data_IF_864910585685
#
_entry.id   IF_864910585685
#
_cell.length_a   1.000
_cell.length_b   1.000
_cell.length_c   1.000
_cell.angle_alpha   90.00
_cell.angle_beta   90.00
_cell.angle_gamma   90.00
#
_symmetry.space_group_name_H-M   'P 1'
#
loop_
_entity.id
_entity.type
_entity.pdbx_description
1 polymer ?
#
# COMPACT_ATOMS: atom_id res chain seq x y z
N UNK A 1 0.62 -64.05 -6.82
CA UNK A 1 -0.37 -63.11 -7.44
C UNK A 1 0.20 -61.85 -7.89
N UNK A 2 -0.22 -62.04 -9.17
CA UNK A 2 0.26 -60.49 -9.60
C UNK A 2 -0.86 -59.89 -10.10
N UNK A 3 -1.19 -58.76 -9.79
CA UNK A 3 -2.16 -57.50 -10.32
C UNK A 3 -1.44 -56.05 -9.49
N UNK A 4 -1.37 -55.15 -10.46
CA UNK A 4 -1.16 -54.28 -11.74
C UNK A 4 -0.89 -53.07 -11.56
N UNK A 5 0.18 -52.67 -12.80
CA UNK A 5 0.56 -51.31 -12.62
C UNK A 5 -0.60 -50.54 -14.03
N UNK A 6 -1.14 -49.20 -13.85
CA UNK A 6 -2.04 -49.13 -14.60
C UNK A 6 -0.88 -48.42 -15.80
N UNK A 7 -1.04 -48.28 -17.15
CA UNK A 7 -0.61 -48.17 -18.23
C UNK A 7 -1.46 -46.66 -18.20
N UNK A 8 -0.40 -46.19 -18.96
CA UNK A 8 -0.92 -44.74 -19.64
C UNK A 8 -1.27 -44.89 -21.13
N UNK A 9 -2.27 -45.34 -22.05
CA UNK A 9 -2.67 -44.85 -23.53
C UNK A 9 -2.64 -43.39 -24.02
N UNK A 10 -1.39 -43.10 -25.12
CA UNK A 10 -1.53 -42.06 -25.35
C UNK A 10 -2.47 -42.05 -26.93
N UNK A 11 -3.60 -41.72 -26.94
CA UNK A 11 -4.70 -41.02 -28.36
C UNK A 11 -4.91 -40.01 -28.08
N UNK A 12 -4.34 -39.00 -29.03
CA UNK A 12 -4.88 -37.79 -29.31
C UNK A 12 -4.30 -37.84 -30.81
N UNK A 13 -4.04 -38.14 -32.35
CA UNK A 13 -4.21 -38.22 -33.24
C UNK A 13 -5.56 -38.23 -34.29
N UNK A 14 -6.12 -37.11 -34.71
CA UNK A 14 -6.91 -37.21 -35.49
C UNK A 14 -8.20 -36.23 -35.33
N UNK A 15 -8.19 -34.73 -35.62
CA UNK A 15 -9.32 -34.60 -36.42
C UNK A 15 -8.62 -33.02 -37.26
N UNK A 16 -8.88 -33.21 -38.08
CA UNK A 16 -7.72 -32.39 -39.19
C UNK A 16 -9.56 -31.66 -39.73
N UNK A 17 -9.85 -30.63 -39.78
CA UNK A 17 -10.58 -30.03 -41.03
C UNK A 17 -12.19 -29.61 -41.24
N UNK A 18 -12.48 -28.49 -40.83
CA UNK A 18 -13.83 -27.84 -40.82
C UNK A 18 -12.97 -26.24 -40.67
N UNK A 19 -13.42 -25.10 -41.01
CA UNK A 19 -13.82 -25.23 -42.53
C UNK A 19 -13.93 -23.69 -42.42
N UNK A 20 -13.05 -23.24 -43.61
CA UNK A 20 -13.10 -21.81 -44.27
C UNK A 20 -14.64 -21.49 -44.86
N UNK A 21 -15.50 -20.51 -44.32
CA UNK A 21 -16.22 -19.88 -45.50
C UNK A 21 -16.81 -18.15 -44.54
N UNK A 22 -16.20 -17.39 -45.53
CA UNK A 22 -16.43 -15.76 -45.36
C UNK A 22 -16.89 -15.20 -44.66
N UNK A 23 -16.85 -13.96 -44.39
CA UNK A 23 -17.38 -13.05 -43.98
C UNK A 23 -16.64 -11.52 -44.56
N UNK A 24 -17.64 -11.49 -45.10
CA UNK A 24 -18.45 -10.23 -46.00
C UNK A 24 -17.20 -8.89 -46.04
N UNK A 25 -17.37 -7.94 -46.85
CA UNK A 25 -16.42 -6.92 -46.58
C UNK A 25 -17.41 -5.85 -45.74
N UNK A 26 -16.77 -5.71 -44.03
CA UNK A 26 -17.40 -4.40 -43.24
C UNK A 26 -16.40 -4.56 -42.17
N UNK A 27 -15.06 -4.59 -42.37
CA UNK A 27 -14.20 -4.46 -41.38
C UNK A 27 -13.07 -3.31 -42.41
N UNK A 28 -13.27 -1.80 -42.88
CA UNK A 28 -12.74 -0.85 -43.73
C UNK A 28 -12.90 0.70 -43.12
N UNK A 29 -13.05 0.70 -41.69
CA UNK A 29 -12.87 1.65 -40.82
C UNK A 29 -12.90 1.68 -39.51
N UNK A 30 -11.31 1.62 -38.99
CA UNK A 30 -11.18 1.85 -37.88
C UNK A 30 -9.85 2.83 -37.88
N UNK A 31 -9.26 2.32 -38.62
CA UNK A 31 -7.59 3.13 -38.88
C UNK A 31 -7.57 4.69 -39.78
N UNK A 32 -8.84 5.19 -39.95
CA UNK A 32 -8.23 6.49 -41.16
C UNK A 32 -8.63 8.03 -39.72
N UNK A 33 -9.35 7.50 -38.59
CA UNK A 33 -9.49 8.60 -37.61
C UNK A 33 -7.91 8.58 -36.99
N UNK A 34 -6.73 8.03 -36.84
CA UNK A 34 -5.63 8.18 -36.14
C UNK A 34 -4.61 8.81 -36.99
N UNK A 35 -4.62 8.87 -38.09
CA UNK A 35 -3.70 9.40 -39.30
C UNK A 35 -4.14 11.27 -39.60
N UNK A 36 -5.77 11.91 -39.46
CA UNK A 36 -5.51 13.29 -39.13
C UNK A 36 -5.09 13.93 -38.15
N UNK A 37 -5.45 13.25 -37.10
CA UNK A 37 -5.30 13.82 -36.40
C UNK A 37 -3.17 14.42 -35.49
N UNK A 38 -2.95 13.64 -36.10
CA UNK A 38 -1.44 13.32 -36.08
C UNK A 38 -0.50 14.59 -37.02
N UNK A 39 -1.69 14.81 -38.10
CA UNK A 39 -1.32 16.50 -39.24
C UNK A 39 -1.20 17.74 -38.16
N UNK A 40 -2.23 17.58 -37.28
CA UNK A 40 -2.72 19.23 -37.05
C UNK A 40 -1.75 19.31 -35.34
N UNK A 41 -2.03 18.22 -34.62
CA UNK A 41 -0.90 18.41 -33.58
C UNK A 41 0.56 18.93 -33.32
N UNK A 42 0.97 18.37 -34.89
CA UNK A 42 2.68 18.71 -35.13
C UNK A 42 2.94 20.07 -34.97
N UNK A 43 2.01 20.86 -35.27
CA UNK A 43 2.56 22.34 -35.40
C UNK A 43 2.58 23.36 -34.78
N UNK A 44 1.88 23.18 -33.53
CA UNK A 44 2.26 23.85 -32.38
C UNK A 44 3.10 24.00 -31.30
N UNK A 45 3.55 22.46 -31.11
CA UNK A 45 5.16 23.05 -30.75
C UNK A 45 5.97 22.70 -30.61
N UNK A 46 6.77 22.82 -32.29
CA UNK A 46 7.57 22.70 -33.09
C UNK A 46 8.19 24.20 -33.18
N UNK A 47 7.98 25.00 -32.70
CA UNK A 47 8.37 26.84 -32.68
C UNK A 47 9.20 27.27 -31.39
N UNK A 48 9.28 26.03 -30.51
CA UNK A 48 10.27 26.62 -29.79
C UNK A 48 11.48 26.02 -29.17
N UNK A 49 12.05 24.83 -29.27
CA UNK A 49 12.73 23.36 -29.10
C UNK A 49 13.99 23.58 -30.41
N UNK A 50 12.96 23.85 -31.97
CA UNK A 50 13.60 23.52 -32.51
C UNK A 50 14.19 24.90 -33.08
N UNK A 51 14.34 26.39 -32.92
CA UNK A 51 14.86 26.83 -32.83
C UNK A 51 16.40 27.12 -31.50
N UNK A 52 16.14 26.51 -30.69
CA UNK A 52 17.54 26.28 -29.99
C UNK A 52 18.41 25.30 -30.49
N UNK A 53 18.15 24.57 -30.87
CA UNK A 53 19.11 23.31 -31.37
C UNK A 53 19.76 24.01 -32.70
N UNK A 54 18.57 24.84 -33.88
CA UNK A 54 19.86 24.72 -34.89
C UNK A 54 20.36 25.78 -34.89
N UNK A 55 20.13 26.81 -34.08
CA UNK A 55 21.08 27.90 -34.05
C UNK A 55 23.10 28.34 -33.74
N UNK A 56 23.10 27.35 -32.89
CA UNK A 56 24.39 27.02 -32.16
C UNK A 56 25.17 25.57 -32.34
N UNK A 57 26.21 25.41 -33.00
CA UNK A 57 26.88 24.28 -33.03
C UNK A 57 27.75 23.87 -31.42
N UNK A 58 27.95 22.25 -31.11
CA UNK A 58 27.77 22.21 -29.68
C UNK A 58 29.12 23.00 -29.04
N UNK A 59 30.66 23.20 -29.78
CA UNK A 59 31.40 24.16 -30.12
C UNK A 59 30.88 25.92 -28.88
N UNK A 60 29.76 26.23 -29.42
CA UNK A 60 29.46 27.24 -29.86
C UNK A 60 28.24 27.68 -28.27
N UNK A 61 27.77 26.38 -28.00
CA UNK A 61 26.97 26.38 -26.39
C UNK A 61 27.75 26.51 -25.74
N UNK A 62 29.21 25.63 -26.20
CA UNK A 62 30.68 25.71 -24.67
C UNK A 62 31.29 26.98 -24.30
N UNK A 63 31.10 27.72 -25.58
CA UNK A 63 31.61 29.09 -25.59
C UNK A 63 30.65 29.92 -24.91
N UNK A 64 29.51 30.06 -25.33
CA UNK A 64 28.59 30.61 -24.18
C UNK A 64 28.63 30.56 -22.86
N UNK A 65 28.74 29.07 -22.52
CA UNK A 65 29.17 28.71 -21.10
C UNK A 65 30.22 29.38 -20.88
N UNK A 66 31.30 29.28 -21.82
CA UNK A 66 32.53 29.72 -20.84
C UNK A 66 32.54 31.40 -20.41
N UNK A 67 31.44 32.16 -21.26
CA UNK A 67 31.13 33.54 -21.33
C UNK A 67 30.37 33.87 -20.51
N UNK A 68 29.37 33.16 -20.06
CA UNK A 68 28.88 33.44 -18.32
C UNK A 68 29.58 33.96 -17.35
N UNK A 69 29.22 35.26 -16.62
CA UNK A 69 29.79 35.42 -15.35
C UNK A 69 29.78 34.33 -14.23
N UNK A 70 30.86 34.98 -13.69
CA UNK A 70 30.91 33.63 -12.30
C UNK A 70 29.85 33.69 -11.93
N UNK A 71 29.02 34.48 -11.75
CA UNK A 71 27.94 34.81 -10.67
C UNK A 71 26.45 33.87 -12.17
N UNK A 72 26.64 34.39 -13.39
CA UNK A 72 25.21 33.50 -13.63
C UNK A 72 25.85 31.71 -14.10
N UNK A 73 27.37 31.38 -13.73
CA UNK A 73 27.51 29.69 -13.64
C UNK A 73 26.62 29.71 -12.13
N UNK A 74 27.20 30.27 -11.36
CA UNK A 74 26.58 30.11 -9.95
C UNK A 74 24.89 30.04 -9.87
N UNK A 75 24.44 30.69 -10.28
CA UNK A 75 22.91 30.49 -10.57
C UNK A 75 22.03 29.01 -11.15
N UNK A 76 23.06 28.99 -12.32
CA UNK A 76 22.78 27.82 -12.84
C UNK A 76 23.01 26.57 -12.45
N UNK A 77 23.80 26.82 -11.35
CA UNK A 77 24.22 25.74 -10.40
C UNK A 77 22.96 25.45 -8.76
N UNK A 78 22.94 26.45 -8.53
CA UNK A 78 22.14 26.49 -7.57
C UNK A 78 20.94 26.31 -7.88
N UNK A 79 20.29 26.16 -9.08
CA UNK A 79 18.89 25.74 -9.63
C UNK A 79 19.20 24.46 -9.95
N UNK A 80 20.21 23.86 -10.12
CA UNK A 80 20.40 22.52 -10.62
C UNK A 80 20.60 21.80 -9.35
N UNK A 81 21.13 22.40 -8.67
CA UNK A 81 21.04 21.78 -7.09
C UNK A 81 19.99 21.95 -6.20
N UNK A 82 19.19 23.34 -6.50
CA UNK A 82 17.56 23.02 -5.84
C UNK A 82 17.01 22.16 -6.29
N UNK A 83 17.06 22.15 -7.86
CA UNK A 83 16.06 20.71 -8.22
C UNK A 83 16.86 18.99 -8.12
N UNK A 84 17.61 19.08 -7.64
CA UNK A 84 18.35 17.80 -7.48
C UNK A 84 18.11 17.45 -5.49
N UNK A 85 17.55 18.44 -4.55
CA UNK A 85 17.38 18.78 -3.58
C UNK A 85 15.99 18.44 -3.14
N UNK A 86 15.50 18.02 -3.96
CA UNK A 86 14.00 17.53 -4.17
C UNK A 86 14.29 16.37 -4.24
N UNK A 87 15.47 15.36 -2.92
CA UNK A 87 15.51 14.10 -3.13
C UNK A 87 13.77 13.65 -2.66
N UNK A 88 13.18 12.57 -3.37
CA UNK A 88 12.41 11.54 -3.94
C UNK A 88 11.99 11.47 -2.49
N UNK A 89 11.66 12.13 -1.34
CA UNK A 89 10.83 11.13 -0.53
C UNK A 89 10.62 9.63 -0.49
N UNK A 90 11.46 8.65 -0.50
CA UNK A 90 10.81 7.55 -0.44
C UNK A 90 10.09 6.78 0.27
N UNK A 91 8.92 8.01 0.39
CA UNK A 91 7.79 7.47 1.57
C UNK A 91 6.92 6.40 0.88
N UNK A 92 6.80 5.62 1.59
CA UNK A 92 5.39 4.54 1.07
C UNK A 92 4.14 5.29 1.46
N UNK A 93 4.15 5.68 2.67
CA UNK A 93 2.76 6.66 2.87
C UNK A 93 2.64 7.72 1.67
N UNK A 94 1.82 7.46 0.85
CA UNK A 94 1.32 8.23 -0.07
C UNK A 94 0.14 9.43 0.16
N UNK A 95 0.73 10.52 0.42
CA UNK A 95 -0.22 12.01 0.43
C UNK A 95 -1.56 11.96 -0.05
N UNK A 96 -1.07 11.99 -1.88
CA UNK A 96 -2.18 12.21 -2.86
C UNK A 96 -3.53 11.15 -2.47
N UNK A 97 -2.49 10.15 -2.60
CA UNK A 97 -3.85 9.17 -2.31
C UNK A 97 -4.62 9.15 -0.98
N UNK A 98 -4.06 9.86 0.24
CA UNK A 98 -5.01 9.96 1.47
C UNK A 98 -5.61 11.45 0.82
N UNK A 99 -5.65 12.07 0.72
CA UNK A 99 -5.92 13.18 0.28
C UNK A 99 -7.36 13.26 -1.32
N UNK A 100 -7.01 12.49 -2.20
CA UNK A 100 -8.04 11.55 -3.04
C UNK A 100 -9.41 11.03 -2.60
N UNK A 101 -8.86 9.80 -0.93
CA UNK A 101 -9.60 9.30 -0.12
C UNK A 101 -11.02 9.95 0.82
N UNK A 102 -10.73 11.32 0.91
CA UNK A 102 -11.33 12.76 1.35
C UNK A 102 -10.51 13.18 2.59
N UNK A 103 -9.12 12.92 2.66
CA UNK A 103 -7.99 13.47 3.87
C UNK A 103 -8.02 12.79 5.04
N UNK A 104 -7.05 13.45 5.96
CA UNK A 104 -6.26 13.21 7.06
C UNK A 104 -8.39 12.82 8.37
N UNK A 105 -9.35 13.69 7.99
CA UNK A 105 -10.42 14.09 8.55
C UNK A 105 -11.18 12.76 8.29
N UNK A 106 -11.17 11.91 7.15
CA UNK A 106 -12.29 10.71 6.68
C UNK A 106 -11.53 9.66 7.66
N UNK A 107 -10.38 9.34 7.42
CA UNK A 107 -9.58 8.08 8.35
C UNK A 107 -9.82 8.49 9.65
N UNK A 108 -10.10 9.38 10.18
CA UNK A 108 -10.23 9.91 11.89
C UNK A 108 -12.02 9.47 11.69
N UNK A 109 -12.88 9.90 11.13
CA UNK A 109 -13.51 9.16 11.26
C UNK A 109 -14.58 8.16 10.81
N UNK A 110 -13.55 7.08 10.42
CA UNK A 110 -14.00 5.75 10.03
C UNK A 110 -13.20 5.06 11.24
N UNK A 111 -12.29 5.64 12.11
CA UNK A 111 -11.80 5.06 13.32
C UNK A 111 -12.54 5.54 14.32
N UNK A 112 -13.38 6.28 14.63
CA UNK A 112 -14.45 7.19 15.21
C UNK A 112 -15.58 6.01 15.31
N UNK A 113 -16.06 5.84 14.25
CA UNK A 113 -17.31 4.63 13.98
C UNK A 113 -16.56 3.66 14.57
N UNK A 114 -15.30 2.80 14.01
CA UNK A 114 -14.82 1.59 14.41
C UNK A 114 -14.93 1.36 16.33
N UNK A 115 -14.53 2.42 16.98
CA UNK A 115 -14.32 2.83 18.07
C UNK A 115 -15.82 2.70 19.09
N UNK A 116 -16.77 3.13 18.10
CA UNK A 116 -18.02 3.33 18.73
C UNK A 116 -19.05 1.94 18.48
N UNK A 117 -18.56 0.95 17.36
CA UNK A 117 -18.84 -0.32 17.35
C UNK A 117 -18.05 -1.13 18.23
N UNK A 118 -17.13 -0.79 17.99
CA UNK A 118 -16.45 -2.14 19.44
C UNK A 118 -16.51 -1.50 20.91
N UNK A 119 -17.27 -0.58 20.91
CA UNK A 119 -18.03 -0.14 22.62
C UNK A 119 -16.93 0.02 23.37
N UNK A 120 -16.22 -1.16 24.46
CA UNK A 120 -15.26 -0.79 25.19
C UNK A 120 -13.85 -1.71 24.79
N UNK A 121 -12.40 -1.49 25.91
CA UNK A 121 -11.32 -2.19 25.93
C UNK A 121 -10.87 -1.27 24.27
N UNK A 122 -9.90 -2.17 23.89
CA UNK A 122 -9.07 -1.48 23.11
C UNK A 122 -9.18 -2.13 21.45
N UNK A 123 -8.87 -1.98 20.83
CA UNK A 123 -8.97 -2.14 18.75
C UNK A 123 -7.19 -2.12 18.59
N UNK A 124 -7.23 -3.26 18.23
CA UNK A 124 -5.38 -3.17 17.33
C UNK A 124 -5.59 -3.94 16.17
N UNK A 125 -4.56 -3.11 15.29
CA UNK A 125 -5.03 -3.26 13.40
C UNK A 125 -3.19 -3.57 13.37
N UNK A 126 -2.95 -4.35 12.96
CA UNK A 126 -1.57 -4.56 12.45
C UNK A 126 -1.08 -4.30 11.12
N UNK A 127 -0.03 -3.44 10.82
CA UNK A 127 0.86 -2.88 9.25
C UNK A 127 0.88 -4.48 8.93
N UNK A 128 1.26 -4.64 7.45
CA UNK A 128 2.56 -6.04 7.30
C UNK A 128 3.72 -5.60 6.94
N UNK A 129 4.53 -6.08 7.93
CA UNK A 129 5.62 -6.44 8.55
C UNK A 129 6.62 -6.63 7.11
N UNK A 130 6.40 -7.47 6.40
CA UNK A 130 7.24 -8.01 5.22
C UNK A 130 7.52 -6.97 4.12
N UNK A 131 8.37 -6.64 3.54
CA UNK A 131 8.62 -5.95 2.49
C UNK A 131 9.19 -6.87 1.57
N UNK A 132 7.83 -6.21 0.23
CA UNK A 132 8.34 -7.39 -0.80
C UNK A 132 9.90 -7.71 -1.58
N UNK A 133 10.58 -8.18 -2.36
CA UNK A 133 11.86 -8.32 -2.70
C UNK A 133 12.05 -7.49 -4.15
N UNK A 134 10.92 -7.39 -4.35
CA UNK A 134 10.96 -7.31 -6.02
C UNK A 134 9.78 -6.05 -6.48
N UNK A 135 8.63 -6.27 -5.56
CA UNK A 135 7.57 -5.34 -5.77
C UNK A 135 7.21 -4.07 -4.69
N UNK A 136 6.78 -3.31 -5.14
CA UNK A 136 5.81 -2.29 -4.40
C UNK A 136 4.86 -2.31 -3.15
N UNK A 137 5.51 -1.95 -1.84
CA UNK A 137 4.95 -2.35 -0.56
C UNK A 137 3.70 -2.35 -0.96
N UNK A 138 2.65 -3.25 -0.72
CA UNK A 138 1.34 -2.95 -0.41
C UNK A 138 1.07 -3.52 0.91
N UNK A 139 0.05 -2.63 1.69
CA UNK A 139 -0.29 -2.55 2.90
C UNK A 139 -1.65 -3.80 3.27
N UNK A 140 -1.53 -3.86 4.75
CA UNK A 140 -2.58 -4.54 4.89
C UNK A 140 -4.22 -3.80 4.39
N UNK A 141 -4.81 -3.74 3.83
CA UNK A 141 -6.42 -3.64 3.16
C UNK A 141 -7.58 -2.43 4.89
N UNK A 142 -7.41 -3.95 5.77
CA UNK A 142 -7.90 -3.09 6.92
C UNK A 142 -7.12 -2.29 7.61
N UNK A 143 -5.77 -2.48 7.76
CA UNK A 143 -4.83 -1.15 8.98
C UNK A 143 -4.78 -0.08 7.86
N UNK A 144 -4.66 -0.13 6.43
CA UNK A 144 -4.69 1.05 5.94
C UNK A 144 -6.01 2.08 5.49
N UNK A 145 -7.05 1.10 5.52
CA UNK A 145 -8.70 1.76 5.81
C UNK A 145 -8.60 2.91 6.86
N UNK A 146 -8.05 2.41 8.13
CA UNK A 146 -8.52 3.25 9.09
C UNK A 146 -7.18 4.39 9.31
N UNK A 147 -5.72 3.99 8.58
CA UNK A 147 -4.97 4.93 8.99
C UNK A 147 -4.42 5.76 7.41
N UNK A 148 -4.76 5.46 6.54
CA UNK A 148 -3.99 6.26 5.14
C UNK A 148 -2.35 5.42 5.52
N UNK A 149 -1.60 4.97 6.07
CA UNK A 149 -0.42 5.15 6.42
C UNK A 149 -0.25 3.26 5.98
N UNK A 150 0.95 3.62 5.09
CA UNK A 150 1.73 2.66 4.73
C UNK A 150 3.04 2.27 5.29
N UNK A 151 3.57 1.85 6.62
CA UNK A 151 4.87 2.18 6.99
C UNK A 151 4.65 0.76 7.60
N UNK A 152 5.71 -0.12 7.21
CA UNK A 152 5.81 -1.17 7.57
C UNK A 152 5.87 -1.64 9.10
N UNK A 153 5.68 -2.64 9.63
CA UNK A 153 5.15 -3.13 10.77
C UNK A 153 4.56 -2.25 12.03
N UNK A 154 4.01 -1.36 11.47
CA UNK A 154 3.30 -0.18 12.52
C UNK A 154 1.91 -1.07 13.28
N UNK A 155 1.68 -0.24 14.21
CA UNK A 155 0.75 -0.85 14.59
C UNK A 155 -0.67 0.22 14.99
N UNK A 156 -1.86 0.31 14.87
CA UNK A 156 -2.68 1.11 15.24
C UNK A 156 -3.96 0.74 16.14
N UNK A 157 -3.48 1.37 17.40
CA UNK A 157 -3.97 0.89 18.72
C UNK A 157 -5.45 2.22 19.53
N UNK A 158 -6.43 1.42 19.54
CA UNK A 158 -7.42 2.62 20.13
C UNK A 158 -8.37 2.03 21.07
N UNK A 159 -8.03 3.42 22.49
CA UNK A 159 -8.66 2.69 23.57
C UNK A 159 -10.09 3.14 22.84
N UNK A 160 -11.08 2.30 23.17
CA UNK A 160 -12.49 2.28 22.55
C UNK A 160 -13.42 3.14 23.82
N UNK A 161 -13.35 2.83 24.78
CA UNK A 161 -13.74 3.69 25.93
C UNK A 161 -13.03 5.17 26.25
N UNK A 162 -12.03 5.54 25.57
CA UNK A 162 -11.70 7.42 25.67
C UNK A 162 -11.66 7.58 24.13
N UNK A 163 -11.70 7.16 23.29
CA UNK A 163 -11.71 7.02 21.96
C UNK A 163 -10.05 7.81 21.51
N UNK A 164 -9.13 7.81 22.32
CA UNK A 164 -7.80 7.71 22.44
C UNK A 164 -7.11 7.23 21.13
N UNK A 165 -6.40 7.14 20.56
CA UNK A 165 -5.41 6.30 19.43
C UNK A 165 -4.65 6.81 18.98
N UNK A 166 -3.63 5.81 18.88
CA UNK A 166 -1.92 5.55 19.22
C UNK A 166 -1.43 5.06 17.81
N UNK A 167 -0.79 5.45 17.06
CA UNK A 167 -0.11 4.56 15.92
C UNK A 167 1.43 4.34 16.55
N UNK A 168 1.62 3.41 16.78
CA UNK A 168 2.27 2.23 17.05
C UNK A 168 3.82 2.41 15.75
N UNK A 169 4.72 2.34 15.74
CA UNK A 169 6.16 2.75 14.70
C UNK A 169 7.22 1.79 14.95
N UNK A 170 7.56 1.14 14.22
CA UNK A 170 9.48 0.81 14.12
C UNK A 170 10.60 1.55 14.43
N UNK A 171 11.18 1.34 15.02
CA UNK A 171 12.39 2.33 15.02
C UNK A 171 13.14 2.05 14.20
N UNK A 172 13.14 3.54 13.16
CA UNK A 172 13.99 2.97 12.17
C UNK A 172 15.59 3.59 12.45
N UNK A 173 16.38 2.81 12.37
CA UNK A 173 18.17 2.85 12.18
C UNK A 173 19.15 2.79 11.33
N UNK A 174 20.25 3.49 10.70
CA UNK A 174 21.38 3.12 10.21
C UNK A 174 20.54 3.50 8.89
N UNK A 175 20.62 2.62 7.54
CA UNK A 175 19.95 3.27 6.20
C UNK A 175 18.54 2.91 6.03
N UNK A 176 17.60 2.38 6.56
CA UNK A 176 16.29 2.45 6.70
C UNK A 176 15.70 3.75 6.61
N UNK A 177 15.88 4.25 7.02
CA UNK A 177 15.26 5.55 6.24
C UNK A 177 15.34 6.45 4.58
N UNK A 178 16.65 6.03 4.39
CA UNK A 178 17.22 6.38 2.95
C UNK A 178 16.60 5.49 2.21
N UNK A 179 16.89 4.25 2.46
CA UNK A 179 16.18 2.89 1.43
C UNK A 179 14.53 3.09 1.52
N UNK A 180 13.92 2.85 2.32
CA UNK A 180 12.48 2.55 2.72
C UNK A 180 11.55 3.85 3.06
N UNK A 181 12.42 5.13 3.04
CA UNK A 181 11.34 6.56 3.50
C UNK A 181 11.67 6.01 5.23
N UNK A 182 11.23 7.90 5.91
CA UNK A 182 11.44 7.93 7.25
C UNK A 182 10.03 7.47 7.41
N UNK A 183 9.41 6.80 8.84
CA UNK A 183 8.31 6.54 9.20
C UNK A 183 7.85 7.78 9.84
N UNK A 184 6.58 7.74 10.53
CA UNK A 184 5.64 8.59 11.35
C UNK A 184 6.61 8.96 12.66
N UNK A 185 7.30 7.68 13.09
CA UNK A 185 7.95 8.02 14.25
C UNK A 185 8.86 8.81 14.25
N UNK A 186 9.80 9.31 13.17
CA UNK A 186 10.25 10.58 12.99
C UNK A 186 9.98 11.73 12.09
N UNK A 187 8.98 11.83 11.87
CA UNK A 187 8.26 12.91 11.19
C UNK A 187 6.65 13.30 12.29
N UNK A 188 6.59 13.89 13.55
CA UNK A 188 5.73 14.43 13.99
C UNK A 188 4.71 15.23 13.86
N UNK A 189 5.38 16.40 13.10
CA UNK A 189 4.54 17.18 12.40
C UNK A 189 3.43 16.45 10.97
N UNK A 190 4.29 15.27 11.02
CA UNK A 190 3.32 15.06 9.29
C UNK A 190 2.09 14.11 9.98
N UNK A 191 2.78 13.23 11.21
CA UNK A 191 2.23 12.31 12.32
C UNK A 191 0.43 13.43 12.32
N UNK A 192 0.55 14.51 12.76
CA UNK A 192 -0.69 15.30 13.31
C UNK A 192 -1.64 15.93 12.51
N UNK A 193 -0.74 16.27 11.34
CA UNK A 193 -1.48 16.23 9.97
C UNK A 193 -2.25 15.16 9.37
N UNK A 194 -1.93 14.22 9.78
CA UNK A 194 -2.53 12.99 9.37
C UNK A 194 -3.24 12.24 10.34
N UNK A 195 -3.68 13.54 11.69
CA UNK A 195 -4.63 12.62 12.65
C UNK A 195 -4.18 12.19 13.88
N UNK A 196 -2.74 12.16 13.56
CA UNK A 196 -2.53 10.96 14.86
C UNK A 196 -1.24 12.14 16.11
N UNK A 197 -2.20 12.19 17.62
CA UNK A 197 -1.81 12.90 18.11
C UNK A 197 -0.78 12.63 18.84
N UNK A 198 -0.49 11.10 18.88
CA UNK A 198 0.21 10.11 19.95
C UNK A 198 1.00 9.02 18.74
N UNK A 199 1.95 9.18 18.74
CA UNK A 199 3.06 8.50 17.89
C UNK A 199 4.23 7.70 18.96
N UNK A 200 4.12 6.66 19.14
CA UNK A 200 5.09 6.02 19.82
C UNK A 200 6.08 5.04 19.10
N UNK A 201 7.39 4.63 19.58
CA UNK A 201 8.01 3.03 19.33
C UNK A 201 7.06 2.24 19.46
N UNK A 202 6.77 0.98 18.68
CA UNK A 202 5.94 -0.40 18.93
C UNK A 202 6.97 -1.25 20.45
N UNK A 203 8.00 -1.08 20.63
CA UNK A 203 7.99 -1.52 21.98
C UNK A 203 7.37 -0.80 23.30
N UNK A 204 6.69 0.18 23.03
CA UNK A 204 5.39 0.90 24.09
C UNK A 204 4.42 0.34 23.72
N UNK A 205 3.65 -0.71 22.83
CA UNK A 205 2.62 -1.25 22.35
C UNK A 205 2.10 -2.36 23.50
N UNK A 206 3.41 -3.09 24.31
CA UNK A 206 3.50 -3.86 25.44
C UNK A 206 2.94 -3.37 26.67
N UNK A 207 3.88 -1.48 26.94
CA UNK A 207 3.78 -1.19 28.00
C UNK A 207 2.64 -0.61 28.40
N UNK A 208 1.68 0.02 27.15
CA UNK A 208 0.24 0.28 27.31
C UNK A 208 -1.00 -0.91 27.52
N UNK A 209 -0.38 -2.24 27.12
CA UNK A 209 -1.24 -3.46 27.08
C UNK A 209 -1.35 -4.04 28.97
N UNK A 210 0.27 -3.72 28.86
CA UNK A 210 -0.04 -4.26 30.30
C UNK A 210 -0.33 -3.33 31.13
N UNK A 211 -0.24 -2.00 31.04
CA UNK A 211 -1.06 -1.21 31.97
C UNK A 211 -2.80 -1.22 31.94
N UNK A 212 -3.31 -1.46 31.02
CA UNK A 212 -4.27 -1.52 30.80
C UNK A 212 -4.88 -2.34 31.21
N UNK A 213 -4.55 -3.80 31.14
CA UNK A 213 -4.89 -5.02 31.79
C UNK A 213 -4.53 -4.92 33.51
N UNK A 214 -3.60 -4.53 33.64
CA UNK A 214 -3.22 -4.41 35.50
C UNK A 214 -4.37 -3.63 35.77
N UNK A 215 -4.94 -2.52 35.31
CA UNK A 215 -6.64 -1.97 35.67
C UNK A 215 -7.38 -2.44 35.52
N UNK A 216 -7.68 -2.68 34.14
CA UNK A 216 -8.83 -4.30 33.88
C UNK A 216 -8.41 -5.27 33.23
N UNK A 217 -8.62 -6.54 34.34
CA UNK A 217 -7.60 -7.77 34.07
C UNK A 217 -9.28 -8.48 32.83
N UNK A 218 -10.06 -8.06 32.59
CA UNK A 218 -10.67 -8.77 31.58
C UNK A 218 -10.94 -7.74 30.21
N UNK A 219 -10.28 -6.77 30.32
CA UNK A 219 -10.48 -5.67 28.92
C UNK A 219 -9.99 -6.35 27.73
N UNK A 220 -11.54 -5.91 26.68
CA UNK A 220 -11.16 -6.62 25.37
C UNK A 220 -9.97 -6.51 24.73
N UNK A 221 -9.43 -7.11 23.76
CA UNK A 221 -8.83 -6.72 22.90
C UNK A 221 -9.53 -7.14 21.87
N UNK A 222 -9.89 -6.22 20.81
CA UNK A 222 -10.69 -6.71 19.51
C UNK A 222 -9.13 -6.53 18.31
N UNK A 223 -8.65 -7.74 17.86
CA UNK A 223 -8.01 -7.75 17.01
C UNK A 223 -8.83 -8.68 15.67
N UNK A 224 -8.44 -8.94 14.62
CA UNK A 224 -8.51 -9.24 13.61
C UNK A 224 -8.30 -11.19 13.50
N UNK A 225 -9.31 -12.29 14.09
CA UNK A 225 -9.20 -13.37 14.43
C UNK A 225 -9.36 -14.09 13.35
N UNK A 226 -9.81 -13.44 11.85
CA UNK A 226 -9.75 -13.77 10.21
C UNK A 226 -8.88 -13.55 9.80
N UNK A 227 -9.04 -14.22 8.14
CA UNK A 227 -7.88 -13.67 7.49
C UNK A 227 -8.11 -12.37 6.72
N UNK A 228 -6.61 -11.70 6.12
CA UNK A 228 -7.01 -11.00 5.78
C UNK A 228 -7.20 -10.76 4.03
N UNK A 229 -7.69 -9.75 3.29
CA UNK A 229 -7.72 -9.60 1.77
C UNK A 229 -6.31 -9.45 1.07
N UNK A 230 -6.71 -10.26 0.11
CA UNK A 230 -5.48 -10.08 -1.13
C UNK A 230 -5.69 -9.24 -2.15
N UNK A 231 -5.40 -8.41 -2.79
CA UNK A 231 -5.44 -7.56 -3.91
C UNK A 231 -6.10 -8.38 -5.15
N UNK A 232 -6.05 -9.48 -5.17
CA UNK A 232 -6.98 -10.24 -6.49
C UNK A 232 -8.46 -11.31 -6.06
N UNK A 233 -8.05 -11.09 -4.55
CA UNK A 233 -9.03 -12.46 -4.07
C UNK A 233 -9.97 -11.80 -2.57
N UNK A 234 -10.40 -12.82 -1.97
CA UNK A 234 -11.27 -12.79 -0.94
C UNK A 234 -10.66 -12.96 0.76
N UNK A 235 -11.10 -12.84 1.63
CA UNK A 235 -10.17 -13.45 2.69
C UNK A 235 -10.75 -15.28 3.23
N UNK A 236 -11.29 -15.55 2.03
CA UNK A 236 -11.21 -17.13 2.10
C UNK A 236 -10.76 -17.50 1.35
N UNK A 237 -10.02 -17.24 0.30
CA UNK A 237 -8.82 -17.41 -0.72
C UNK A 237 -7.40 -17.62 0.40
N UNK A 238 -7.33 -16.74 0.96
CA UNK A 238 -6.34 -16.26 1.77
C UNK A 238 -6.42 -17.41 3.19
N UNK A 239 -7.64 -17.87 3.76
CA UNK A 239 -7.86 -19.52 4.35
C UNK A 239 -7.33 -20.17 3.63
N UNK A 240 -7.49 -20.47 2.12
CA UNK A 240 -7.26 -21.54 1.44
C UNK A 240 -5.57 -22.32 1.34
N UNK A 241 -4.98 -20.82 1.01
CA UNK A 241 -3.55 -20.37 0.52
C UNK A 241 -2.86 -20.56 2.57
N UNK A 242 -3.46 -19.94 3.28
CA UNK A 242 -2.79 -20.63 4.59
C UNK A 242 -3.12 -22.48 4.78
N UNK A 243 -4.11 -22.65 4.66
CA UNK A 243 -4.39 -24.49 4.70
C UNK A 243 -2.87 -25.16 4.24
N UNK A 244 -3.27 -24.50 2.79
CA UNK A 244 -1.44 -25.47 1.66
C UNK A 244 -0.87 -25.19 2.73
N UNK A 245 -0.46 -24.00 2.83
CA UNK A 245 1.03 -23.55 3.80
C UNK A 245 1.43 -24.75 5.10
N UNK A 246 0.14 -24.93 5.55
CA UNK A 246 0.15 -25.41 6.89
C UNK A 246 0.35 -27.34 6.20
N UNK A 247 -0.16 -27.79 5.55
CA UNK A 247 -0.25 -29.04 5.14
C UNK A 247 1.64 -29.44 4.77
N UNK A 248 2.59 -28.31 4.39
CA UNK A 248 3.79 -28.69 3.80
C UNK A 248 4.90 -28.56 4.99
N UNK A 249 5.71 -29.79 5.34
CA UNK A 249 6.17 -29.88 6.35
C UNK A 249 7.27 -29.44 6.31
N UNK A 250 7.76 -29.12 5.91
CA UNK A 250 9.08 -27.90 5.78
C UNK A 250 9.28 -26.80 5.45
N UNK A 251 7.80 -25.97 5.46
CA UNK A 251 8.05 -24.66 5.11
C UNK A 251 7.34 -24.17 6.47
N UNK A 252 7.11 -22.46 6.40
CA UNK A 252 7.32 -21.38 7.42
C UNK A 252 6.42 -21.97 8.37
N UNK A 253 6.51 -21.25 9.75
CA UNK A 253 5.45 -21.60 10.89
C UNK A 253 5.06 -20.38 10.78
N UNK A 254 3.73 -20.37 10.97
CA UNK A 254 2.22 -19.59 10.93
C UNK A 254 2.39 -18.48 10.34
N UNK A 255 1.58 -18.34 9.25
CA UNK A 255 1.04 -17.04 8.51
C UNK A 255 1.44 -16.07 9.28
N UNK A 256 2.48 -14.40 8.90
CA UNK A 256 2.32 -13.29 9.57
C UNK A 256 1.44 -13.03 10.22
N UNK A 257 0.01 -12.35 9.33
CA UNK A 257 -0.72 -12.10 9.60
C UNK A 257 -1.70 -12.62 10.59
N UNK A 258 -1.41 -14.26 11.13
CA UNK A 258 -1.96 -14.69 12.49
C UNK A 258 -1.33 -14.62 13.34
N UNK A 259 0.08 -14.31 13.35
CA UNK A 259 1.18 -13.84 14.22
C UNK A 259 0.72 -13.15 15.48
N UNK A 260 0.36 -11.88 15.32
CA UNK A 260 -0.25 -10.96 16.03
C UNK A 260 -1.21 -11.39 17.17
N UNK A 261 -2.81 -11.83 16.51
CA UNK A 261 -3.35 -12.58 17.14
C UNK A 261 -3.05 -14.04 18.87
N UNK A 262 -1.99 -15.00 17.95
CA UNK A 262 -1.63 -15.85 18.33
C UNK A 262 -0.54 -15.22 19.78
N UNK A 263 0.25 -14.31 19.27
CA UNK A 263 1.39 -13.50 20.49
C UNK A 263 0.34 -13.15 21.21
N UNK A 264 -0.79 -12.31 20.99
CA UNK A 264 -1.40 -11.65 22.22
C UNK A 264 -2.05 -12.79 23.22
N UNK A 265 -2.49 -13.43 22.80
CA UNK A 265 -3.32 -14.66 23.16
C UNK A 265 -2.21 -15.56 24.62
N UNK A 266 -1.03 -15.82 24.40
CA UNK A 266 0.50 -16.13 24.32
C UNK A 266 1.14 -15.35 25.65
N UNK A 267 1.10 -13.68 25.69
CA UNK A 267 1.36 -12.74 26.27
C UNK A 267 0.66 -12.37 27.04
N UNK A 268 -0.48 -12.53 27.16
CA UNK A 268 -1.70 -11.44 27.62
C UNK A 268 -2.62 -12.65 27.91
N UNK A 269 -2.59 -13.94 28.23
CA UNK A 269 -3.55 -14.94 28.67
C UNK A 269 -5.29 -14.81 29.48
N UNK A 270 -4.75 -13.86 30.46
CA UNK A 270 -6.02 -13.11 31.32
C UNK A 270 -6.92 -12.17 29.79
N UNK A 271 -6.32 -11.45 29.27
CA UNK A 271 -7.50 -10.61 27.92
C UNK A 271 -8.52 -11.46 27.49
N UNK A 272 -9.30 -11.04 27.20
CA UNK A 272 -10.09 -11.45 25.95
C UNK A 272 -10.37 -10.79 24.49
N UNK A 273 -9.66 -11.65 23.76
CA UNK A 273 -9.82 -11.68 22.19
C UNK A 273 -10.75 -12.10 21.98
N UNK A 274 -11.45 -10.43 21.05
CA UNK A 274 -12.31 -10.44 20.14
C UNK A 274 -12.38 -9.74 18.83
N UNK A 275 -13.33 -10.88 18.03
CA UNK A 275 -12.90 -10.68 16.62
C UNK A 275 -13.41 -9.34 15.82
N UNK A 276 -12.87 -8.60 15.16
CA UNK A 276 -13.30 -6.98 14.92
C UNK A 276 -13.20 -7.43 13.54
N UNK A 277 -13.41 -8.70 12.72
CA UNK A 277 -13.52 -8.69 11.01
C UNK A 277 -15.27 -7.99 10.23
N UNK A 278 -16.09 -9.24 11.32
CA UNK A 278 -17.06 -8.60 11.03
C UNK A 278 -17.57 -7.05 11.27
N UNK A 279 -16.86 -6.12 12.18
CA UNK A 279 -17.27 -4.66 11.82
C UNK A 279 -16.59 -4.27 11.19
N UNK A 280 -15.89 -4.57 10.61
CA UNK A 280 -14.86 -3.67 9.96
C UNK A 280 -15.73 -3.95 8.25
N UNK A 281 -15.69 -5.12 8.10
CA UNK A 281 -16.28 -5.77 7.40
C UNK A 281 -17.42 -5.00 6.48
N UNK A 282 -18.59 -4.60 7.28
CA UNK A 282 -20.15 -4.25 7.85
C UNK A 282 -19.49 -2.74 7.49
N UNK A 283 -18.32 -1.83 7.82
CA UNK A 283 -17.76 -0.54 7.15
C UNK A 283 -17.53 -0.54 6.32
N UNK A 284 -16.59 -1.42 5.73
CA UNK A 284 -16.16 -1.23 4.40
C UNK A 284 -17.18 -1.56 3.03
N UNK A 285 -18.02 -2.46 3.33
CA UNK A 285 -18.80 -3.09 2.35
C UNK A 285 -19.65 -1.89 1.45
N UNK A 286 -20.08 -0.60 2.24
CA UNK A 286 -20.29 0.45 2.10
C UNK A 286 -19.32 1.52 1.61
N UNK A 287 -19.26 1.77 0.84
CA UNK A 287 -18.58 2.74 -0.04
C UNK A 287 -19.09 4.28 0.71
N UNK A 288 -17.63 5.01 0.86
CA UNK A 288 -18.26 6.63 1.10
C UNK A 288 -17.93 7.34 -0.23
N UNK A 289 -18.81 8.80 -0.50
CA UNK A 289 -18.20 8.94 -1.34
C UNK A 289 -17.14 9.60 -2.17
N UNK A 290 -16.03 9.70 -1.66
CA UNK A 290 -14.80 9.70 -1.93
C UNK A 290 -14.20 8.05 -2.32
N UNK A 291 -14.45 7.47 -2.14
CA UNK A 291 -14.06 5.90 -2.33
C UNK A 291 -14.69 5.60 -3.85
N UNK A 292 -16.29 6.12 -3.57
CA UNK A 292 -16.82 5.91 -4.77
C UNK A 292 -16.14 6.54 -6.00
N UNK A 293 -15.79 8.11 -5.68
CA UNK A 293 -14.73 8.56 -6.83
C UNK A 293 -14.03 8.14 -7.50
N UNK A 294 -12.92 7.54 -6.90
CA UNK A 294 -11.78 6.80 -6.83
C UNK A 294 -11.89 5.62 -7.84
N UNK A 295 -13.16 4.80 -7.29
CA UNK A 295 -13.59 3.62 -8.16
C UNK A 295 -14.09 3.85 -9.49
N UNK A 296 -14.43 4.99 -9.95
CA UNK A 296 -15.09 5.03 -11.05
C UNK A 296 -14.12 5.33 -12.31
#
# INVERSE_FOLDING_TARGET
MVIGVPEYDTEWEGILKFGVTAMGPHERNRNAGRAEARRYMGRFFFWGEAAYNVLFTFEQKVQWMLKLTAVGKLTILAVMCLGLGAAARAQYTDRQAIEELGGPQEFAARRAELIAQAKTGYTLLFARNEIAEAAHYREDNDFYYYTGVQDPGAVLAMDNATGKTYLFEPQQAGRTPQVYGANLLSQPEEAKKLGFETVLPIGNLDLLLSTALSAHPQVELWVRLGFPDKADGARSEVGRDHAWKFAHPYHEEIPQDLAPAKLLAERYPMARLRDVTSIIDAMRNIKRPKEIEVLR
#
